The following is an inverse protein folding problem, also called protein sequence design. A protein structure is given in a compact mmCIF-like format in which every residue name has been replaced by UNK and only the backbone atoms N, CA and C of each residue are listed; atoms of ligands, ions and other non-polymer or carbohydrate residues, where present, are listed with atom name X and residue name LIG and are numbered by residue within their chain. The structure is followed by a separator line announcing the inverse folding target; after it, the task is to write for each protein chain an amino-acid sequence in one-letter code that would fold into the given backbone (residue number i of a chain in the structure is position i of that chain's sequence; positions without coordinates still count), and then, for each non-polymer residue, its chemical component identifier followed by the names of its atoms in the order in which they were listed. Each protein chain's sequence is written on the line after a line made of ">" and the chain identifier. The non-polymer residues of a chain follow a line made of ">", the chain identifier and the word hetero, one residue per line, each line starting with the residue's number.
data_IF_997497632820
#
_entry.id   IF_997497632820
#
_cell.length_a   1.000
_cell.length_b   1.000
_cell.length_c   1.000
_cell.angle_alpha   90.00
_cell.angle_beta   90.00
_cell.angle_gamma   90.00
#
_symmetry.space_group_name_H-M   'P 1'
#
loop_
_entity.id
_entity.type
_entity.pdbx_description
1 polymer ?
#
# COMPACT_ATOMS: atom_id res chain seq x y z
N UNK A 1 14.85 23.56 11.40
CA UNK A 1 14.84 22.44 11.86
C UNK A 1 15.29 21.47 10.76
N UNK A 2 16.47 20.98 11.09
CA UNK A 2 17.07 19.86 9.98
C UNK A 2 16.36 18.18 10.07
N UNK A 3 15.48 18.07 8.58
CA UNK A 3 15.11 17.36 8.41
C UNK A 3 15.69 16.07 8.19
N UNK A 4 15.70 14.69 9.15
CA UNK A 4 17.01 13.87 8.85
C UNK A 4 16.06 12.96 8.41
N UNK A 5 16.28 12.64 7.17
CA UNK A 5 15.41 11.79 6.59
C UNK A 5 16.06 10.35 6.89
N UNK A 6 14.80 9.35 7.39
CA UNK A 6 15.40 8.13 7.62
C UNK A 6 15.90 7.26 8.94
N UNK A 7 16.09 8.86 10.06
CA UNK A 7 16.67 8.05 10.84
C UNK A 7 15.55 7.06 12.59
N UNK A 8 14.49 7.92 11.73
CA UNK A 8 13.41 7.40 12.80
C UNK A 8 12.99 5.77 12.29
N UNK A 9 13.55 4.95 13.68
CA UNK A 9 13.03 3.24 13.33
C UNK A 9 11.62 3.36 13.49
N UNK A 10 11.32 2.01 12.83
CA UNK A 10 9.80 1.80 12.87
C UNK A 10 9.17 1.34 14.50
N UNK A 11 8.61 2.07 14.93
CA UNK A 11 8.65 1.48 16.11
C UNK A 11 7.55 0.06 16.59
N UNK A 12 8.09 -0.99 17.05
CA UNK A 12 7.38 -1.91 17.20
C UNK A 12 6.38 -2.05 17.49
N UNK A 13 5.91 -1.63 19.05
CA UNK A 13 5.06 -1.17 19.99
C UNK A 13 3.81 -0.26 19.67
N UNK A 14 4.13 0.48 18.25
CA UNK A 14 3.18 1.39 17.82
C UNK A 14 2.47 0.56 16.70
N UNK A 15 0.69 0.89 16.26
CA UNK A 15 0.34 0.36 15.22
C UNK A 15 1.00 0.52 13.88
N UNK A 16 1.47 -0.07 13.13
CA UNK A 16 1.85 0.51 11.81
C UNK A 16 0.79 0.54 10.44
N UNK A 17 0.88 0.94 9.75
CA UNK A 17 -0.06 1.28 8.53
C UNK A 17 1.22 1.23 7.41
N UNK A 18 1.15 0.89 6.80
CA UNK A 18 2.08 0.66 5.02
C UNK A 18 1.01 1.02 3.71
N UNK A 19 1.57 2.21 2.93
CA UNK A 19 1.22 2.03 1.87
C UNK A 19 2.41 1.98 0.94
N UNK A 20 2.22 1.30 0.02
CA UNK A 20 3.36 0.94 -1.20
C UNK A 20 2.58 1.22 -2.43
N UNK A 21 3.71 2.32 -2.84
CA UNK A 21 3.42 3.52 -4.52
C UNK A 21 2.47 4.62 -3.91
N UNK A 22 2.84 5.14 -2.86
CA UNK A 22 1.63 6.19 -2.28
C UNK A 22 1.79 7.73 -3.50
N UNK A 23 3.04 7.42 -4.79
CA UNK A 23 2.42 8.43 -6.09
C UNK A 23 3.04 10.12 -5.20
N UNK A 24 2.10 10.90 -5.11
CA UNK A 24 2.68 12.14 -4.51
C UNK A 24 2.11 12.16 -3.10
N UNK A 25 1.38 11.21 -2.60
CA UNK A 25 1.21 10.94 -1.00
C UNK A 25 -0.16 11.53 -0.37
N UNK A 26 -0.84 11.81 -1.11
CA UNK A 26 -2.22 12.06 -0.87
C UNK A 26 -3.05 11.63 0.24
N UNK A 27 -3.41 10.58 0.10
CA UNK A 27 -3.88 8.76 0.55
C UNK A 27 -2.49 9.30 1.87
N UNK A 28 -1.46 9.05 1.78
CA UNK A 28 -0.13 8.82 3.12
C UNK A 28 -1.12 9.67 4.32
N UNK A 29 -0.78 10.99 4.00
CA UNK A 29 -1.17 12.32 4.36
C UNK A 29 -2.18 12.15 5.00
N UNK A 30 -3.19 11.56 4.44
CA UNK A 30 -4.79 11.30 4.92
C UNK A 30 -4.96 10.63 5.88
N UNK A 31 -4.19 9.49 5.68
CA UNK A 31 -3.76 8.17 6.49
C UNK A 31 -3.20 8.71 7.94
N UNK A 32 -2.27 9.40 8.12
CA UNK A 32 -1.51 10.10 9.07
C UNK A 32 -2.20 11.27 9.88
N UNK A 33 -3.22 11.88 9.39
CA UNK A 33 -4.04 12.34 9.86
C UNK A 33 -5.05 11.68 10.93
N UNK A 34 -5.52 10.56 10.16
CA UNK A 34 -6.84 9.94 10.75
C UNK A 34 -6.22 8.96 11.27
N UNK A 35 -5.09 8.67 11.73
CA UNK A 35 -4.69 7.62 12.56
C UNK A 35 -3.34 8.10 13.59
N UNK A 36 -3.34 9.24 14.32
CA UNK A 36 -2.13 10.46 15.17
C UNK A 36 -1.67 9.18 15.94
N UNK A 37 -2.31 8.02 16.58
CA UNK A 37 -1.46 7.14 17.57
C UNK A 37 -0.93 6.12 16.94
N UNK A 38 -0.68 5.90 15.55
CA UNK A 38 0.12 4.89 14.28
C UNK A 38 0.92 5.67 13.74
N UNK A 39 1.59 4.93 13.59
CA UNK A 39 3.13 5.34 12.76
C UNK A 39 2.84 5.02 10.99
N UNK A 40 2.87 5.66 10.16
CA UNK A 40 2.08 5.75 8.72
C UNK A 40 3.87 5.43 7.75
N UNK A 41 3.86 4.11 7.43
CA UNK A 41 5.46 3.76 6.35
C UNK A 41 4.64 4.03 5.11
N UNK A 42 5.91 4.74 4.51
CA UNK A 42 4.88 4.55 3.19
C UNK A 42 6.21 4.24 1.92
N UNK A 43 6.30 4.02 1.01
CA UNK A 43 7.52 3.45 0.15
C UNK A 43 6.91 3.62 -1.05
N UNK A 44 7.56 5.04 -2.12
CA UNK A 44 8.00 4.78 -3.20
C UNK A 44 9.40 5.20 -3.70
N UNK A 45 9.68 4.48 -4.61
CA UNK A 45 10.92 5.02 -5.56
C UNK A 45 11.12 6.14 -6.53
N UNK A 46 9.94 6.77 -6.69
CA UNK A 46 9.86 8.39 -7.53
C UNK A 46 9.95 9.32 -6.34
N UNK A 47 11.17 9.88 -6.70
CA UNK A 47 11.63 10.97 -5.64
C UNK A 47 11.13 12.16 -5.80
N UNK A 48 10.19 12.11 -6.84
CA UNK A 48 9.28 13.60 -6.78
C UNK A 48 7.88 13.77 -5.96
N UNK A 49 7.38 12.30 -5.91
CA UNK A 49 6.69 11.65 -4.73
C UNK A 49 6.70 12.14 -3.67
N UNK A 50 8.35 11.49 -3.17
CA UNK A 50 8.96 11.19 -1.70
C UNK A 50 8.87 12.68 -1.45
N UNK A 51 9.71 13.72 -2.33
CA UNK A 51 9.62 14.97 -1.99
C UNK A 51 8.37 15.68 -1.94
N UNK A 52 7.30 15.59 -2.64
CA UNK A 52 5.89 16.01 -2.08
C UNK A 52 5.37 15.72 -1.25
N UNK A 53 5.47 14.83 -0.07
CA UNK A 53 5.05 14.31 0.81
C UNK A 53 6.11 14.85 2.09
N UNK A 54 7.24 15.02 1.89
CA UNK A 54 8.54 15.73 2.90
C UNK A 54 7.58 17.39 2.83
N UNK A 55 7.48 18.05 1.88
CA UNK A 55 7.09 19.11 1.88
C UNK A 55 5.50 19.60 2.79
N UNK A 56 4.48 18.44 2.49
CA UNK A 56 3.26 18.19 3.27
C UNK A 56 3.68 18.29 4.86
N UNK A 57 4.54 16.93 4.95
CA UNK A 57 4.97 16.57 6.13
C UNK A 57 5.11 18.03 6.95
N UNK A 58 6.20 18.86 6.03
CA UNK A 58 6.92 20.25 7.17
C UNK A 58 5.69 21.21 7.18
N UNK A 59 5.10 21.29 6.27
CA UNK A 59 4.23 22.53 6.07
C UNK A 59 2.75 22.60 6.36
N UNK A 60 2.42 21.46 7.41
CA UNK A 60 1.28 20.77 8.33
C UNK A 60 1.24 20.04 9.67
N UNK A 61 3.03 20.43 9.99
CA UNK A 61 3.23 19.86 11.67
C UNK A 61 3.60 17.81 11.25
N UNK A 62 3.09 17.20 10.16
CA UNK A 62 2.86 16.22 10.48
C UNK A 62 4.36 15.30 10.66
N UNK A 63 4.07 14.52 11.91
CA UNK A 63 5.26 13.91 12.55
C UNK A 63 5.67 12.48 12.44
N UNK A 64 4.49 11.55 12.21
CA UNK A 64 4.37 9.65 12.11
C UNK A 64 4.70 9.65 10.80
N UNK A 65 4.79 10.14 9.65
CA UNK A 65 5.16 9.60 8.72
C UNK A 65 6.52 8.93 8.55
N UNK A 66 6.85 7.80 8.27
CA UNK A 66 8.25 7.52 7.87
C UNK A 66 8.13 6.81 6.18
N UNK A 67 9.10 8.15 5.51
CA UNK A 67 8.90 7.83 3.81
C UNK A 67 10.79 6.54 3.50
N UNK A 68 10.76 5.80 2.72
CA UNK A 68 11.75 4.97 1.65
C UNK A 68 11.21 5.30 0.45
N UNK A 69 12.50 5.13 -0.11
CA UNK A 69 12.45 5.50 -1.57
C UNK A 69 13.35 4.42 -2.23
N UNK A 70 13.41 3.31 -1.38
CA UNK A 70 13.82 1.86 -1.96
C UNK A 70 12.40 1.03 -2.62
N UNK A 71 12.95 0.11 -3.36
CA UNK A 71 11.80 -1.01 -4.20
C UNK A 71 11.37 -1.60 -2.33
N UNK A 72 10.01 -1.94 -2.40
CA UNK A 72 9.43 -2.61 -1.80
C UNK A 72 10.07 -3.68 -1.09
N UNK A 73 10.47 -4.73 -2.07
CA UNK A 73 11.44 -6.18 -2.14
C UNK A 73 12.55 -5.46 -1.02
N UNK A 74 12.81 -4.60 -1.04
CA UNK A 74 14.20 -4.27 -0.13
C UNK A 74 14.28 -3.72 1.07
N UNK A 75 13.18 -3.20 1.43
CA UNK A 75 12.59 -3.04 2.54
C UNK A 75 11.90 -3.78 3.43
N UNK A 76 11.31 -4.94 2.73
CA UNK A 76 10.68 -5.62 3.65
C UNK A 76 11.95 -6.74 3.87
N UNK A 77 12.82 -6.65 3.18
CA UNK A 77 14.25 -8.25 3.47
C UNK A 77 14.81 -7.19 4.38
N UNK A 78 15.22 -5.90 4.34
CA UNK A 78 15.50 -5.40 5.83
C UNK A 78 14.80 -5.45 6.81
N UNK A 79 13.06 -5.53 6.88
CA UNK A 79 12.79 -5.23 8.28
C UNK A 79 11.58 -6.51 8.46
N UNK A 80 12.33 -7.37 8.62
CA UNK A 80 12.01 -9.02 8.69
C UNK A 80 10.93 -9.30 9.67
N UNK A 81 10.70 -8.28 11.33
CA UNK A 81 9.94 -8.31 12.09
C UNK A 81 9.18 -7.21 12.13
N UNK A 82 8.97 -6.65 11.12
CA UNK A 82 8.28 -5.51 11.52
C UNK A 82 6.61 -5.93 10.73
N UNK A 83 5.66 -5.63 11.44
CA UNK A 83 4.34 -6.08 10.96
C UNK A 83 2.94 -4.59 11.11
N UNK A 84 1.91 -4.66 9.96
CA UNK A 84 1.63 -3.91 10.03
C UNK A 84 0.06 -4.31 10.24
N UNK A 85 -0.42 -3.38 10.86
CA UNK A 85 -2.45 -3.45 10.96
C UNK A 85 -2.90 -3.19 9.80
N UNK A 86 -2.66 -2.46 8.91
CA UNK A 86 -3.12 -1.87 7.23
C UNK A 86 -2.12 -1.73 6.50
N UNK A 87 -2.49 -2.41 5.07
CA UNK A 87 -1.31 -2.17 4.11
C UNK A 87 -2.06 -1.68 3.04
N UNK A 88 -1.87 -0.98 2.28
CA UNK A 88 -2.43 0.05 1.51
C UNK A 88 -1.76 -0.22 -0.26
N UNK A 89 -2.57 -0.89 -0.83
CA UNK A 89 -1.77 -0.78 -2.84
C UNK A 89 -2.76 0.00 -3.22
N UNK A 90 -2.55 1.08 -3.61
CA UNK A 90 -3.63 1.53 -4.56
C UNK A 90 -3.15 2.27 -5.78
N UNK A 91 -3.87 1.66 -6.73
CA UNK A 91 -3.73 1.65 -8.35
C UNK A 91 -2.15 1.55 -8.85
N UNK A 92 -1.40 0.59 -8.46
CA UNK A 92 0.31 0.15 -8.87
C UNK A 92 -0.51 -0.11 -9.93
N UNK A 93 1.15 0.58 -11.31
CA UNK A 93 1.06 0.26 -12.77
C UNK A 93 0.53 -0.95 -13.04
N UNK A 94 -0.63 -1.06 -14.19
CA UNK A 94 -1.15 -2.00 -14.40
C UNK A 94 -0.14 -2.92 -15.64
N UNK A 95 0.25 -2.21 -16.45
CA UNK A 95 1.49 -2.46 -17.25
C UNK A 95 0.47 -3.14 -18.68
N UNK A 96 -0.24 -2.47 -19.01
CA UNK A 96 -1.88 -2.87 -19.83
C UNK A 96 -1.08 -3.85 -21.11
N UNK A 97 0.02 -4.01 -21.78
CA UNK A 97 0.43 -4.80 -22.55
C UNK A 97 1.07 -5.60 -22.25
N UNK A 98 0.50 -7.20 -21.72
CA UNK A 98 0.92 -8.68 -21.86
C UNK A 98 2.27 -9.17 -21.84
N UNK A 99 2.91 -8.72 -22.52
CA UNK A 99 4.27 -8.68 -22.37
C UNK A 99 5.34 -8.00 -20.82
N UNK A 100 4.23 -6.84 -20.70
CA UNK A 100 4.93 -6.46 -19.24
C UNK A 100 4.27 -6.61 -18.05
N UNK A 101 3.01 -8.12 -18.35
CA UNK A 101 2.35 -8.19 -16.82
C UNK A 101 3.32 -8.68 -15.75
N UNK A 102 4.53 -9.28 -16.05
CA UNK A 102 5.22 -9.59 -15.13
C UNK A 102 6.43 -8.73 -14.65
N UNK A 103 5.73 -7.08 -14.55
CA UNK A 103 6.41 -6.25 -14.22
C UNK A 103 5.45 -5.68 -13.00
N UNK A 104 4.25 -6.54 -13.13
CA UNK A 104 3.17 -5.98 -12.17
C UNK A 104 3.56 -6.45 -10.77
N UNK A 105 3.01 -5.26 -9.77
CA UNK A 105 4.07 -5.41 -8.21
C UNK A 105 3.16 -6.87 -7.64
N UNK A 106 1.72 -6.64 -8.16
CA UNK A 106 1.06 -7.67 -7.13
C UNK A 106 0.86 -9.04 -8.31
N UNK A 107 1.93 -10.15 -7.82
CA UNK A 107 1.94 -11.13 -7.74
C UNK A 107 2.24 -12.23 -6.94
N UNK A 108 1.94 -13.60 -7.58
CA UNK A 108 2.07 -14.30 -6.09
C UNK A 108 2.91 -14.53 -4.93
N UNK A 109 3.73 -14.30 -5.61
CA UNK A 109 5.07 -14.42 -4.79
C UNK A 109 5.80 -13.39 -3.54
N UNK A 110 4.78 -12.16 -4.21
CA UNK A 110 5.18 -10.80 -3.26
C UNK A 110 3.86 -10.95 -2.86
N UNK A 111 2.58 -11.24 -3.12
CA UNK A 111 1.46 -11.63 -2.32
C UNK A 111 1.37 -12.37 -0.76
N UNK A 112 1.89 -13.05 -1.23
CA UNK A 112 2.27 -14.22 -0.27
C UNK A 112 3.28 -13.78 0.83
N UNK A 113 4.19 -12.95 0.32
CA UNK A 113 5.31 -12.18 1.51
C UNK A 113 4.81 -10.94 2.00
N UNK A 114 3.86 -10.24 1.33
CA UNK A 114 3.27 -8.96 2.34
C UNK A 114 1.88 -9.15 2.96
N UNK A 115 0.91 -10.33 2.86
CA UNK A 115 0.52 -11.16 3.48
C UNK A 115 0.66 -11.70 4.96
N UNK A 116 2.31 -11.86 4.80
CA UNK A 116 2.59 -12.48 6.27
C UNK A 116 2.92 -11.29 6.87
N UNK A 117 3.12 -10.17 6.53
CA UNK A 117 3.41 -8.83 7.05
C UNK A 117 2.26 -8.22 7.98
N UNK A 118 1.05 -9.01 7.19
CA UNK A 118 0.04 -8.17 8.41
C UNK A 118 0.14 -8.46 9.99
N UNK A 119 -0.66 -7.98 11.09
CA UNK A 119 -1.08 -8.66 12.26
C UNK A 119 -1.47 -9.59 12.40
N UNK A 120 -2.14 -10.12 13.28
CA UNK A 120 -3.59 -10.82 13.54
C UNK A 120 -4.35 -9.82 13.10
N UNK A 121 -5.80 -10.23 12.31
CA UNK A 121 -6.52 -9.35 11.90
C UNK A 121 -6.26 -7.97 11.03
N UNK A 122 -4.96 -8.07 10.75
CA UNK A 122 -4.34 -7.21 9.88
C UNK A 122 -5.03 -6.67 8.57
N UNK A 123 -5.14 -6.04 7.70
CA UNK A 123 -6.20 -5.55 6.77
C UNK A 123 -5.03 -5.54 5.46
N UNK A 124 -4.95 -6.23 4.42
CA UNK A 124 -4.40 -5.46 2.83
C UNK A 124 -5.24 -5.10 2.02
N UNK A 125 -5.61 -3.74 1.58
CA UNK A 125 -6.31 -3.47 0.76
C UNK A 125 -5.98 -2.74 -0.73
N UNK A 126 -6.17 -3.78 -1.67
CA UNK A 126 -6.03 -3.46 -2.87
C UNK A 126 -7.28 -2.51 -3.83
N UNK A 127 -6.87 -1.60 -4.56
CA UNK A 127 -7.80 -1.27 -5.62
C UNK A 127 -6.69 -0.71 -7.25
N UNK A 128 -7.55 -1.34 -7.89
CA UNK A 128 -7.62 -0.72 -9.76
C UNK A 128 -8.82 -0.49 -10.41
N UNK A 129 -8.00 0.42 -11.14
CA UNK A 129 -9.07 0.28 -12.61
C UNK A 129 -9.28 -0.15 -13.48
N UNK A 130 -8.06 -1.13 -13.48
CA UNK A 130 -7.59 -1.90 -14.42
C UNK A 130 -8.15 -3.84 -14.35
N UNK A 131 -9.33 -4.18 -14.93
CA UNK A 131 -9.86 -5.36 -14.82
C UNK A 131 -9.19 -6.37 -14.96
N UNK A 132 -8.55 -6.85 -16.02
CA UNK A 132 -7.44 -7.83 -16.40
C UNK A 132 -6.24 -7.50 -15.61
N UNK A 133 -5.80 -6.70 -14.53
CA UNK A 133 -5.01 -6.72 -13.58
C UNK A 133 -5.82 -7.04 -12.02
N UNK A 134 -7.48 -7.05 -11.76
CA UNK A 134 -7.52 -7.10 -10.55
C UNK A 134 -7.92 -8.43 -10.85
N UNK A 135 -8.57 -9.19 -12.08
CA UNK A 135 -8.71 -10.83 -12.15
C UNK A 135 -7.37 -11.50 -12.03
N UNK A 136 -5.98 -11.04 -12.22
CA UNK A 136 -4.96 -11.30 -11.95
C UNK A 136 -4.51 -11.67 -10.44
N UNK A 137 -4.93 -10.59 -9.37
CA UNK A 137 -4.95 -10.35 -8.10
C UNK A 137 -5.75 -11.23 -7.86
N UNK A 138 -7.07 -11.82 -8.13
CA UNK A 138 -7.80 -12.68 -7.88
C UNK A 138 -7.83 -14.11 -7.63
N UNK A 139 -7.34 -14.43 -8.69
CA UNK A 139 -5.89 -15.92 -9.53
C UNK A 139 -5.30 -15.86 -8.59
N UNK A 140 -4.52 -15.18 -8.36
CA UNK A 140 -3.10 -15.63 -6.80
C UNK A 140 -3.97 -15.84 -5.65
N UNK A 141 -5.21 -15.48 -5.57
CA UNK A 141 -5.94 -15.36 -4.19
C UNK A 141 -6.79 -17.08 -3.98
N UNK A 142 -7.10 -17.39 -5.38
CA UNK A 142 -7.82 -18.67 -5.72
C UNK A 142 -6.68 -20.15 -6.09
N UNK A 143 -5.23 -19.80 -6.11
CA UNK A 143 -4.24 -20.41 -5.87
C UNK A 143 -4.34 -21.73 -4.75
N UNK A 144 -3.55 -22.85 -4.89
CA UNK A 144 -3.96 -23.83 -4.16
C UNK A 144 -2.68 -23.16 -3.28
N UNK A 145 -1.55 -22.69 -3.43
CA UNK A 145 -0.17 -21.87 -2.90
C UNK A 145 -0.68 -21.25 -1.88
N UNK A 146 -2.06 -20.26 -2.23
CA UNK A 146 -2.49 -19.39 -1.52
C UNK A 146 -3.95 -20.18 -0.22
N UNK A 147 -4.05 -20.80 -0.62
CA UNK A 147 -5.09 -20.98 -0.10
C UNK A 147 -4.69 -21.74 1.58
N UNK A 148 -3.57 -21.84 1.71
CA UNK A 148 -2.40 -22.45 3.14
C UNK A 148 -2.29 -21.36 3.28
N UNK A 149 -2.59 -19.96 3.60
CA UNK A 149 -2.51 -18.53 4.11
C UNK A 149 -3.59 -18.24 4.83
N UNK A 150 -4.29 -18.18 5.97
CA UNK A 150 -5.68 -18.11 6.79
C UNK A 150 -5.96 -16.54 6.71
N UNK A 151 -6.90 -16.74 5.38
CA UNK A 151 -6.97 -15.39 5.16
C UNK A 151 -8.47 -15.46 4.85
N UNK A 152 -9.32 -14.35 5.06
CA UNK A 152 -10.54 -13.86 4.26
C UNK A 152 -10.37 -12.81 3.27
N UNK A 153 -10.84 -13.06 1.97
CA UNK A 153 -11.01 -11.69 1.36
C UNK A 153 -12.32 -11.20 0.56
N UNK A 154 -12.52 -10.28 0.82
CA UNK A 154 -14.05 -9.61 0.83
C UNK A 154 -13.93 -8.89 -0.62
N UNK A 155 -14.81 -8.38 -1.48
CA UNK A 155 -14.93 -7.01 -2.37
C UNK A 155 -15.39 -6.88 -1.70
N UNK A 156 -15.18 -5.07 -1.53
CA UNK A 156 -16.02 -4.27 -0.68
C UNK A 156 -16.30 -2.70 -0.87
N UNK A 157 -17.11 -1.86 -0.87
CA UNK A 157 -17.53 -0.97 -1.40
C UNK A 157 -16.63 0.42 -0.65
N UNK A 158 -16.24 1.32 -1.48
CA UNK A 158 -14.74 1.55 -0.94
C UNK A 158 -15.44 3.78 -0.82
N UNK A 159 -16.20 3.63 0.24
CA UNK A 159 -16.76 4.81 0.52
C UNK A 159 -15.19 5.14 1.75
N UNK A 160 -14.64 4.79 2.28
CA UNK A 160 -13.12 4.78 3.74
C UNK A 160 -12.00 4.67 2.74
N UNK A 161 -11.52 4.71 1.80
CA UNK A 161 -10.61 4.03 0.83
C UNK A 161 -9.97 5.94 0.29
N UNK A 162 -9.32 6.72 1.47
CA UNK A 162 -9.06 8.07 0.76
C UNK A 162 -8.91 8.42 -1.06
N UNK A 163 -9.83 9.20 -1.07
CA UNK A 163 -10.17 9.83 -3.04
C UNK A 163 -8.67 10.21 -3.40
N UNK A 164 -7.52 9.20 -3.81
CA UNK A 164 -6.86 9.26 -4.23
C UNK A 164 -6.56 10.26 -5.49
N UNK A 165 -5.91 10.70 -5.87
CA UNK A 165 -5.63 11.26 -7.15
C UNK A 165 -6.34 10.48 -8.61
N UNK A 166 -5.68 9.16 -8.34
CA UNK A 166 -5.71 7.94 -9.59
C UNK A 166 -7.41 7.58 -9.38
N UNK A 167 -8.09 7.46 -8.20
CA UNK A 167 -9.41 7.39 -7.81
C UNK A 167 -10.54 8.15 -8.75
N UNK A 168 -10.21 9.30 -8.39
CA UNK A 168 -10.42 10.75 -8.89
C UNK A 168 -11.04 10.74 -10.28
N UNK A 169 -9.25 10.35 -10.77
CA UNK A 169 -9.45 10.10 -12.25
C UNK A 169 -10.02 9.06 -12.85
N UNK A 170 -9.97 8.12 -12.20
CA UNK A 170 -10.84 6.67 -12.62
C UNK A 170 -12.19 6.94 -12.90
N UNK A 171 -12.66 7.64 -11.69
CA UNK A 171 -14.08 8.38 -11.38
C UNK A 171 -14.35 9.45 -12.84
N UNK A 172 -13.77 10.42 -12.92
CA UNK A 172 -13.53 11.05 -14.25
C UNK A 172 -13.82 10.74 -15.46
N UNK A 173 -13.05 9.58 -15.60
CA UNK A 173 -13.44 8.75 -16.69
C UNK A 173 -14.31 7.63 -16.96
N UNK A 174 -15.19 7.63 -16.35
CA UNK A 174 -15.89 6.48 -16.10
C UNK A 174 -15.76 5.25 -15.95
N UNK A 175 -14.08 4.92 -15.54
CA UNK A 175 -13.66 3.89 -15.27
C UNK A 175 -14.36 3.16 -13.91
N UNK A 176 -14.26 1.63 -13.76
CA UNK A 176 -14.89 1.29 -12.93
C UNK A 176 -13.60 0.84 -11.50
N UNK A 177 -13.92 1.33 -10.72
CA UNK A 177 -12.71 0.98 -9.78
C UNK A 177 -13.27 -0.35 -8.88
N UNK A 178 -12.28 -1.30 -9.32
CA UNK A 178 -12.38 -2.56 -8.22
C UNK A 178 -11.36 -2.29 -7.02
N UNK A 179 -11.72 -2.85 -6.20
CA UNK A 179 -11.41 -3.23 -4.75
C UNK A 179 -11.63 -4.39 -3.84
N UNK A 180 -10.31 -4.59 -3.32
CA UNK A 180 -10.42 -6.24 -2.70
C UNK A 180 -9.75 -6.09 -1.35
N UNK A 181 -10.21 -6.39 -0.12
CA UNK A 181 -9.25 -6.54 0.86
C UNK A 181 -9.43 -7.92 1.44
N UNK A 182 -8.31 -7.91 1.96
CA UNK A 182 -7.72 -9.12 2.22
C UNK A 182 -7.30 -9.00 3.61
N UNK A 183 -8.43 -9.92 4.81
CA UNK A 183 -7.73 -10.19 5.90
C UNK A 183 -7.03 -11.18 6.80
N UNK A 184 -5.83 -10.98 7.50
CA UNK A 184 -4.70 -12.06 8.01
C UNK A 184 -5.97 -12.51 9.51
N UNK A 185 -6.73 -13.99 9.65
CA UNK A 185 -7.38 -14.60 10.10
C UNK A 185 -5.78 -15.12 11.30
#
# INVERSE_FOLDING_TARGET
>A
KNFQFNLKKIKKSTPNILEIGFGMGHNLIELSKNNLKSQIVGIEPFLNGVASVIYSCVKQNIDNILVYSDPVEKFLKKNKKIYFKEIFILFPDPWHKKKHHKRRLVQLPFLKNIVKRLDKNGKLYFATDNQDYFKSVQDCLYSKDFKKIPIVHKKIDVKHLGQTKYFLRAKKLGNKVNFLVIVKS
#
